data_IF_924314230121
#
_entry.id   IF_924314230121
#
_cell.length_a   1.000
_cell.length_b   1.000
_cell.length_c   1.000
_cell.angle_alpha   90.00
_cell.angle_beta   90.00
_cell.angle_gamma   90.00
#
_symmetry.space_group_name_H-M   'P 1'
#
loop_
_entity.id
_entity.type
_entity.pdbx_description
1 polymer ?
#
# COMPACT_ATOMS: atom_id res chain seq x y z
N UNK A 1 -12.38 12.60 -29.18
CA UNK A 1 -12.39 13.01 -30.62
C UNK A 1 -13.79 12.53 -31.27
N UNK A 2 -14.66 13.32 -31.58
CA UNK A 2 -16.18 13.01 -32.18
C UNK A 2 -15.91 12.20 -33.35
N UNK A 3 -16.62 11.04 -33.21
CA UNK A 3 -16.32 10.16 -34.49
C UNK A 3 -17.31 10.14 -35.30
N UNK A 4 -18.24 11.28 -35.61
CA UNK A 4 -18.89 12.22 -36.96
C UNK A 4 -18.92 13.32 -37.37
N UNK A 5 -17.33 13.93 -36.64
CA UNK A 5 -16.90 15.13 -36.97
C UNK A 5 -16.40 15.16 -38.28
N UNK A 6 -16.18 14.19 -39.13
CA UNK A 6 -15.27 14.14 -40.76
C UNK A 6 -17.14 13.75 -41.58
N UNK A 7 -17.92 13.13 -41.14
CA UNK A 7 -19.07 12.68 -41.88
C UNK A 7 -19.80 13.61 -42.21
N UNK A 8 -19.99 13.73 -43.75
CA UNK A 8 -20.54 14.20 -44.77
C UNK A 8 -22.30 14.49 -44.93
N UNK A 9 -22.62 15.40 -44.59
CA UNK A 9 -24.14 15.43 -44.22
C UNK A 9 -24.67 16.66 -45.32
N UNK A 10 -25.10 15.99 -46.61
CA UNK A 10 -25.57 16.97 -47.66
C UNK A 10 -27.01 17.42 -47.87
N UNK A 11 -28.27 17.00 -46.74
CA UNK A 11 -29.24 17.33 -46.71
C UNK A 11 -29.52 18.03 -45.28
N UNK A 12 -30.92 18.65 -45.08
CA UNK A 12 -31.21 18.87 -44.08
C UNK A 12 -31.44 17.99 -42.97
N UNK A 13 -32.37 16.80 -43.23
CA UNK A 13 -32.41 15.92 -41.97
C UNK A 13 -31.52 15.12 -41.74
N UNK A 14 -30.06 15.22 -42.84
CA UNK A 14 -28.83 13.93 -42.37
C UNK A 14 -28.32 15.40 -41.68
N UNK A 15 -28.09 16.33 -41.27
CA UNK A 15 -27.44 17.57 -40.69
C UNK A 15 -28.24 17.45 -39.15
N UNK A 16 -29.15 17.41 -39.00
CA UNK A 16 -30.12 17.50 -37.80
C UNK A 16 -29.71 15.79 -37.17
N UNK A 17 -30.02 14.55 -38.00
CA UNK A 17 -29.22 13.34 -37.38
C UNK A 17 -27.78 13.42 -36.56
N UNK A 18 -26.85 13.79 -37.37
CA UNK A 18 -25.81 13.72 -37.42
C UNK A 18 -25.37 14.83 -35.86
N UNK A 19 -26.14 15.89 -35.80
CA UNK A 19 -25.93 16.78 -34.34
C UNK A 19 -26.79 16.03 -33.26
N UNK A 20 -27.70 15.05 -33.72
CA UNK A 20 -28.60 14.28 -32.80
C UNK A 20 -27.73 12.95 -31.86
N UNK A 21 -27.00 12.88 -33.10
CA UNK A 21 -25.83 11.56 -32.70
C UNK A 21 -24.64 12.04 -32.16
N UNK A 22 -24.11 13.46 -32.46
CA UNK A 22 -23.42 13.83 -31.57
C UNK A 22 -23.75 14.21 -30.13
N UNK A 23 -24.68 14.51 -29.92
CA UNK A 23 -25.52 14.49 -28.53
C UNK A 23 -25.31 13.71 -27.90
N UNK A 24 -26.20 12.76 -28.52
CA UNK A 24 -25.70 11.27 -27.70
C UNK A 24 -24.74 10.69 -27.36
N UNK A 25 -24.09 10.52 -28.10
CA UNK A 25 -22.60 10.10 -28.03
C UNK A 25 -21.64 11.19 -26.90
N UNK A 26 -21.99 12.76 -27.28
CA UNK A 26 -21.59 13.72 -25.83
C UNK A 26 -22.03 13.52 -24.09
N UNK A 27 -23.34 12.93 -24.43
CA UNK A 27 -24.53 12.58 -23.19
C UNK A 27 -24.04 11.29 -22.57
N UNK A 28 -24.34 10.05 -23.44
CA UNK A 28 -24.06 8.88 -23.30
C UNK A 28 -22.63 7.84 -23.27
N UNK A 29 -21.70 8.39 -23.95
CA UNK A 29 -20.79 7.49 -24.36
C UNK A 29 -19.16 8.06 -24.30
N UNK A 30 -19.29 9.23 -24.25
CA UNK A 30 -18.01 10.49 -24.11
C UNK A 30 -16.83 10.15 -22.96
N UNK A 31 -17.89 9.96 -22.24
CA UNK A 31 -17.21 9.77 -20.41
C UNK A 31 -16.68 8.27 -20.42
N UNK A 32 -17.77 7.38 -20.72
CA UNK A 32 -16.85 5.52 -21.36
C UNK A 32 -16.27 5.55 -22.01
N UNK A 33 -16.20 5.85 -23.18
CA UNK A 33 -14.92 5.98 -23.98
C UNK A 33 -13.29 6.20 -23.48
N UNK A 34 -13.80 7.49 -22.99
CA UNK A 34 -12.34 8.18 -21.95
C UNK A 34 -11.91 7.65 -20.64
N UNK A 35 -12.82 6.63 -20.46
CA UNK A 35 -12.45 5.68 -19.54
C UNK A 35 -11.64 4.64 -20.15
N UNK A 36 -12.24 4.21 -20.94
CA UNK A 36 -11.57 2.82 -21.75
C UNK A 36 -10.35 3.70 -22.42
N UNK A 37 -9.54 4.68 -22.70
CA UNK A 37 -8.36 5.11 -23.00
C UNK A 37 -7.79 5.04 -21.91
N UNK A 38 -8.38 5.18 -20.67
CA UNK A 38 -7.43 5.79 -19.51
C UNK A 38 -7.40 4.44 -18.36
N UNK A 39 -7.93 3.04 -19.00
CA UNK A 39 -8.24 1.61 -18.35
C UNK A 39 -6.25 1.39 -18.07
N UNK A 40 -5.38 1.81 -19.07
CA UNK A 40 -4.29 1.10 -18.95
C UNK A 40 -3.38 2.05 -17.70
N UNK A 41 -3.88 3.49 -17.72
CA UNK A 41 -3.38 4.07 -16.62
C UNK A 41 -4.54 4.80 -15.80
N UNK A 42 -5.32 4.31 -14.84
CA UNK A 42 -6.51 4.43 -13.88
C UNK A 42 -6.34 5.94 -13.60
N UNK A 43 -4.70 5.67 -12.71
CA UNK A 43 -4.44 6.82 -11.60
C UNK A 43 -4.48 8.60 -12.49
N UNK A 44 -4.77 8.36 -13.39
CA UNK A 44 -5.00 9.58 -14.40
C UNK A 44 -6.52 10.15 -15.00
N UNK A 45 -7.59 8.77 -14.75
CA UNK A 45 -8.84 8.97 -14.53
C UNK A 45 -9.70 9.57 -13.66
N UNK A 46 -10.81 9.41 -13.72
CA UNK A 46 -12.10 9.49 -12.73
C UNK A 46 -11.61 8.53 -11.28
N UNK A 47 -11.97 9.23 -10.20
CA UNK A 47 -11.68 8.33 -8.90
C UNK A 47 -12.58 6.91 -8.72
N UNK A 48 -13.82 6.88 -9.32
CA UNK A 48 -14.46 5.36 -9.63
C UNK A 48 -13.33 4.21 -10.72
N UNK A 49 -12.91 4.92 -11.42
CA UNK A 49 -11.63 3.90 -12.56
C UNK A 49 -10.68 3.69 -11.44
N UNK A 50 -10.00 4.14 -10.65
CA UNK A 50 -9.00 4.26 -9.60
C UNK A 50 -9.47 2.81 -8.45
N UNK A 51 -10.74 3.51 -7.75
CA UNK A 51 -11.36 2.21 -7.01
C UNK A 51 -11.64 1.29 -7.73
N UNK A 52 -12.34 1.28 -9.02
CA UNK A 52 -12.51 -0.64 -9.50
C UNK A 52 -11.49 -1.23 -9.61
N UNK A 53 -10.15 -0.63 -10.33
CA UNK A 53 -8.82 -0.71 -10.51
C UNK A 53 -8.09 -1.45 -9.27
N UNK A 54 -8.79 -1.05 -7.95
CA UNK A 54 -8.28 -1.13 -6.39
C UNK A 54 -9.05 -2.17 -6.26
N UNK A 55 -10.44 -2.63 -6.26
CA UNK A 55 -10.58 -3.79 -5.73
C UNK A 55 -10.61 -5.09 -6.66
N UNK A 56 -10.26 -4.90 -8.16
CA UNK A 56 -9.96 -5.77 -9.04
C UNK A 56 -8.25 -6.60 -8.28
N UNK A 57 -7.56 -5.33 -7.85
CA UNK A 57 -6.29 -5.68 -7.53
C UNK A 57 -6.09 -6.82 -6.35
N UNK A 58 -6.99 -6.12 -5.71
CA UNK A 58 -6.69 -6.77 -4.24
C UNK A 58 -6.24 -5.62 -3.14
N UNK A 59 -6.10 -4.65 -3.84
CA UNK A 59 -5.85 -3.65 -2.81
C UNK A 59 -6.28 -2.62 -1.85
N UNK A 60 -7.67 -3.26 -1.46
CA UNK A 60 -8.44 -2.58 -0.57
C UNK A 60 -7.88 -1.55 0.41
N UNK A 61 -6.51 -1.58 0.66
CA UNK A 61 -5.69 -0.95 1.91
C UNK A 61 -5.60 0.39 1.42
N UNK A 62 -5.55 0.46 -0.12
CA UNK A 62 -5.24 1.91 -0.35
C UNK A 62 -6.38 2.70 -0.60
N UNK A 63 -7.72 2.37 -0.12
CA UNK A 63 -9.14 3.25 0.26
C UNK A 63 -9.01 4.11 1.27
N UNK A 64 -8.02 4.02 2.23
CA UNK A 64 -7.85 4.61 3.48
C UNK A 64 -7.29 6.05 3.31
N UNK A 65 -6.66 5.98 2.12
CA UNK A 65 -5.57 6.93 1.71
C UNK A 65 -6.81 8.57 1.24
N UNK A 66 -6.37 9.64 1.24
CA UNK A 66 -6.82 10.80 0.49
C UNK A 66 -6.48 10.58 -0.53
N UNK A 67 -7.49 11.24 -1.51
CA UNK A 67 -7.36 11.25 -3.36
C UNK A 67 -6.45 11.30 -4.39
N UNK A 68 -5.41 11.82 -3.29
CA UNK A 68 -4.21 12.58 -4.00
C UNK A 68 -3.03 11.75 -3.24
N UNK A 69 -3.21 10.78 -2.33
CA UNK A 69 -2.35 9.90 -2.03
C UNK A 69 -2.39 8.58 -2.67
N UNK A 70 -3.69 7.87 -3.12
CA UNK A 70 -4.31 7.21 -3.25
C UNK A 70 -3.65 7.03 -5.01
N UNK A 71 -3.86 8.05 -5.85
CA UNK A 71 -3.31 8.07 -7.18
C UNK A 71 -1.76 8.05 -7.41
N UNK A 72 -1.46 8.49 -5.68
CA UNK A 72 0.38 8.31 -6.35
C UNK A 72 0.70 6.86 -5.58
N UNK A 73 -0.05 6.15 -4.37
CA UNK A 73 0.26 4.89 -4.21
C UNK A 73 0.08 3.98 -5.07
N UNK A 74 -1.13 4.25 -5.91
CA UNK A 74 -1.82 3.32 -7.07
C UNK A 74 -0.61 3.37 -8.42
N UNK A 75 -0.24 4.17 -8.31
CA UNK A 75 0.73 4.67 -9.54
C UNK A 75 1.95 3.84 -9.26
N UNK A 76 2.74 4.38 -7.80
CA UNK A 76 3.69 3.57 -7.52
C UNK A 76 3.37 1.98 -7.30
N UNK A 77 2.65 1.30 -7.08
CA UNK A 77 2.17 0.14 -6.61
C UNK A 77 2.36 -0.49 -8.36
N UNK A 78 1.90 0.10 -9.35
CA UNK A 78 2.00 -0.40 -10.81
C UNK A 78 3.55 -0.49 -11.50
N UNK A 79 4.05 0.47 -11.27
CA UNK A 79 5.67 0.55 -11.24
C UNK A 79 6.61 -0.16 -10.93
N UNK A 80 6.38 -0.14 -10.00
CA UNK A 80 7.28 -0.29 -8.51
C UNK A 80 6.88 -2.26 -7.93
N UNK A 81 5.75 -2.74 -8.34
CA UNK A 81 5.51 -4.32 -7.86
C UNK A 81 6.37 -4.85 -8.62
N UNK A 82 6.69 -4.85 -9.96
CA UNK A 82 7.24 -5.54 -10.63
C UNK A 82 8.64 -5.64 -10.34
N UNK A 83 9.70 -4.83 -9.38
CA UNK A 83 10.95 -5.23 -9.20
C UNK A 83 11.11 -5.90 -7.73
N UNK A 84 9.69 -6.57 -7.25
CA UNK A 84 9.77 -7.45 -6.19
C UNK A 84 10.59 -6.53 -4.66
N UNK A 85 10.30 -7.05 -3.84
CA UNK A 85 10.89 -6.83 -2.70
C UNK A 85 10.07 -5.72 -1.61
N UNK A 86 10.13 -5.02 -0.93
CA UNK A 86 10.09 -3.84 0.03
C UNK A 86 9.79 -2.66 -0.52
N UNK A 87 9.68 -2.47 -1.75
CA UNK A 87 9.80 -1.14 -2.11
C UNK A 87 8.31 -0.46 -2.50
N UNK A 88 7.31 -1.23 -2.51
CA UNK A 88 5.89 -0.97 -2.30
C UNK A 88 5.72 -0.64 -0.95
N UNK A 89 6.16 -1.36 -0.12
CA UNK A 89 6.10 -1.45 1.52
C UNK A 89 6.32 0.07 2.26
N UNK A 90 8.07 0.66 1.68
CA UNK A 90 8.68 1.30 1.62
C UNK A 90 7.69 3.16 1.40
N UNK A 91 7.02 2.90 0.21
CA UNK A 91 6.39 3.77 -0.58
C UNK A 91 5.38 3.97 0.27
N UNK A 92 4.37 2.92 0.66
CA UNK A 92 3.67 3.16 1.14
C UNK A 92 3.25 3.62 2.76
N UNK A 93 4.21 2.74 3.41
CA UNK A 93 4.86 3.85 4.48
C UNK A 93 5.41 5.18 4.76
N UNK A 94 5.86 5.63 3.62
CA UNK A 94 6.13 7.25 3.65
C UNK A 94 5.21 7.92 3.19
N UNK A 95 4.27 7.46 2.41
CA UNK A 95 3.12 8.60 2.57
C UNK A 95 2.21 8.26 3.64
N UNK A 96 1.72 8.00 4.19
CA UNK A 96 1.45 7.40 5.54
C UNK A 96 1.92 7.86 6.79
N UNK A 97 3.49 7.96 6.55
CA UNK A 97 4.13 8.26 8.46
C UNK A 97 5.50 9.14 7.75
N UNK A 98 5.27 9.60 6.47
CA UNK A 98 6.58 10.34 5.85
C UNK A 98 7.79 9.63 6.48
N UNK A 99 8.52 10.33 7.05
CA UNK A 99 9.74 9.07 7.56
C UNK A 99 10.51 9.09 8.79
N UNK A 100 9.11 8.56 9.52
CA UNK A 100 9.33 8.11 10.94
C UNK A 100 8.93 6.59 11.22
N UNK A 101 9.27 5.76 9.94
CA UNK A 101 9.53 4.57 10.15
C UNK A 101 10.67 3.46 9.61
N UNK A 102 11.09 2.74 10.24
CA UNK A 102 12.08 1.46 9.66
C UNK A 102 11.87 0.21 9.38
N UNK A 103 12.08 -0.20 8.11
CA UNK A 103 12.23 -1.39 8.12
C UNK A 103 13.52 -2.68 8.04
N UNK A 104 13.15 -3.62 9.04
CA UNK A 104 14.61 -4.30 9.58
C UNK A 104 13.85 -5.82 9.18
N UNK A 105 14.70 -6.34 8.33
CA UNK A 105 14.47 -7.70 8.43
C UNK A 105 15.04 -8.87 9.32
N UNK A 106 14.76 -9.49 10.07
CA UNK A 106 15.14 -10.28 11.07
C UNK A 106 15.35 -11.51 11.25
N UNK A 107 16.76 -11.61 11.68
CA UNK A 107 17.91 -12.87 11.85
C UNK A 107 17.42 -13.51 13.03
N UNK A 108 17.47 -14.64 12.94
CA UNK A 108 17.11 -16.17 14.07
C UNK A 108 18.49 -16.97 14.42
N UNK A 109 18.73 -16.77 16.10
CA UNK A 109 20.26 -17.58 16.34
C UNK A 109 19.98 -18.75 15.81
N UNK A 110 20.92 -19.50 15.37
CA UNK A 110 21.11 -20.29 15.12
C UNK A 110 20.98 -22.12 15.86
N UNK A 111 21.15 -21.84 17.08
CA UNK A 111 21.14 -22.23 18.64
C UNK A 111 20.00 -22.77 19.45
N UNK A 112 19.01 -21.89 18.87
CA UNK A 112 17.65 -21.16 19.18
C UNK A 112 16.83 -21.77 18.78
N UNK A 113 15.48 -22.57 19.72
CA UNK A 113 14.06 -23.58 18.25
C UNK A 113 13.72 -21.30 17.76
N UNK A 114 13.16 -22.03 16.14
CA UNK A 114 12.67 -20.75 15.58
C UNK A 114 11.21 -20.84 16.19
N UNK A 115 10.45 -20.02 16.51
CA UNK A 115 11.17 -18.65 16.58
C UNK A 115 11.23 -17.54 17.79
N UNK A 116 12.41 -18.21 18.09
CA UNK A 116 12.84 -17.48 19.22
C UNK A 116 13.91 -16.29 19.15
N UNK A 117 14.02 -15.15 19.64
CA UNK A 117 14.93 -14.74 19.86
C UNK A 117 15.84 -13.90 18.63
N UNK A 118 14.60 -13.13 17.92
CA UNK A 118 14.73 -12.33 16.42
C UNK A 118 15.20 -11.68 16.87
N UNK A 119 16.28 -10.84 16.08
CA UNK A 119 16.95 -9.80 15.87
C UNK A 119 17.10 -9.29 14.74
N UNK A 120 17.62 -7.70 15.04
CA UNK A 120 17.56 -6.73 13.93
C UNK A 120 19.21 -7.26 14.07
N UNK A 121 19.78 -6.76 12.24
CA UNK A 121 21.32 -6.80 12.43
C UNK A 121 22.20 -5.88 12.96
N UNK A 122 21.35 -4.69 13.73
CA UNK A 122 22.00 -3.70 14.37
C UNK A 122 22.08 -4.38 15.78
N UNK A 123 21.37 -4.92 16.05
CA UNK A 123 20.72 -5.69 17.43
C UNK A 123 21.73 -6.88 17.63
N UNK A 124 22.00 -7.31 16.33
CA UNK A 124 22.95 -8.36 16.94
C UNK A 124 24.97 -7.54 16.51
N UNK A 125 24.74 -6.59 16.16
CA UNK A 125 26.18 -5.92 16.19
C UNK A 125 26.57 -5.29 17.24
N UNK A 126 25.53 -4.51 17.80
CA UNK A 126 25.25 -4.04 19.42
C UNK A 126 26.04 -5.08 20.18
N UNK A 127 25.34 -5.83 20.40
CA UNK A 127 25.76 -7.26 21.39
C UNK A 127 26.89 -7.89 21.63
N UNK A 128 27.66 -7.42 20.13
CA UNK A 128 28.99 -8.21 19.84
C UNK A 128 28.90 -9.60 19.37
N UNK A 129 27.90 -9.79 18.82
CA UNK A 129 27.67 -11.34 18.37
C UNK A 129 27.87 -11.16 16.62
N UNK A 130 28.34 -12.35 16.52
CA UNK A 130 28.70 -13.02 14.99
C UNK A 130 27.34 -12.88 14.29
N UNK A 131 27.23 -12.74 13.06
CA UNK A 131 26.18 -12.65 12.23
C UNK A 131 26.32 -14.26 11.62
N UNK A 132 27.71 -15.26 11.77
CA UNK A 132 27.73 -16.04 11.43
C UNK A 132 26.86 -17.29 12.15
N UNK A 133 26.34 -16.87 13.61
CA UNK A 133 25.78 -17.24 14.31
C UNK A 133 24.13 -17.46 13.87
N UNK A 134 24.01 -16.76 12.97
CA UNK A 134 22.55 -16.76 13.09
C UNK A 134 22.14 -16.96 11.27
N UNK A 135 20.76 -16.80 11.25
CA UNK A 135 20.38 -17.54 9.90
C UNK A 135 19.05 -16.13 9.45
N UNK A 136 19.01 -15.70 8.46
CA UNK A 136 18.43 -14.68 7.93
C UNK A 136 16.61 -15.61 7.64
N UNK A 137 15.73 -14.82 8.44
CA UNK A 137 14.41 -15.09 8.03
C UNK A 137 13.45 -14.22 7.16
N UNK A 138 12.27 -14.73 6.74
CA UNK A 138 11.77 -14.59 6.11
C UNK A 138 10.35 -14.08 7.03
N UNK A 139 10.75 -12.76 8.32
CA UNK A 139 10.24 -11.81 8.61
C UNK A 139 11.07 -10.72 8.63
N UNK A 140 10.39 -9.42 8.67
CA UNK A 140 10.19 -7.86 8.55
C UNK A 140 9.39 -7.57 9.16
N UNK A 141 10.53 -6.73 10.66
CA UNK A 141 10.02 -5.35 11.30
C UNK A 141 10.17 -4.24 10.79
N UNK A 142 8.62 -3.70 10.75
CA UNK A 142 8.17 -2.02 10.67
C UNK A 142 8.37 -1.85 12.08
N UNK A 143 9.08 -0.81 12.25
CA UNK A 143 9.33 0.25 13.59
C UNK A 143 8.60 2.01 13.01
N UNK A 144 8.07 2.28 13.78
CA UNK A 144 7.05 3.30 13.49
C UNK A 144 7.25 3.92 14.81
N UNK A 145 7.60 5.34 14.74
CA UNK A 145 7.29 6.47 15.90
C UNK A 145 6.44 7.21 15.48
N UNK A 146 5.30 6.73 16.62
CA UNK A 146 4.33 7.96 15.69
C UNK A 146 3.03 7.65 17.25
N UNK A 147 1.97 8.42 17.51
CA UNK A 147 1.06 8.49 18.70
C UNK A 147 0.45 7.41 18.33
N UNK A 148 -0.28 7.22 17.04
CA UNK A 148 -1.24 6.30 17.30
C UNK A 148 -1.31 5.70 15.69
N UNK A 149 -1.21 4.02 15.39
CA UNK A 149 -1.67 3.61 14.53
C UNK A 149 -2.76 3.20 14.36
N UNK A 150 -3.82 3.18 13.56
CA UNK A 150 -4.92 2.63 13.58
C UNK A 150 -4.52 1.14 13.05
N UNK A 151 -5.42 0.29 13.75
CA UNK A 151 -5.76 -1.34 13.18
C UNK A 151 -5.98 -1.82 12.14
N UNK A 152 -6.71 -0.86 11.20
CA UNK A 152 -7.04 -0.86 10.34
C UNK A 152 -5.15 -0.82 9.14
N UNK A 153 -4.53 -0.33 9.08
CA UNK A 153 -2.92 -0.08 8.82
C UNK A 153 -2.45 -0.74 8.78
N UNK A 154 -2.46 -1.60 10.13
CA UNK A 154 -1.62 -2.36 10.40
C UNK A 154 -2.51 -3.83 9.66
N UNK A 155 -3.41 -4.43 9.21
CA UNK A 155 -3.96 -5.24 8.46
C UNK A 155 -3.64 -4.99 6.99
N UNK A 156 -3.75 -3.44 6.96
CA UNK A 156 -3.45 -2.98 5.54
C UNK A 156 -1.77 -3.37 4.90
N UNK A 157 -0.91 -2.88 6.04
CA UNK A 157 0.46 -3.55 5.30
C UNK A 157 0.70 -4.74 5.13
N UNK A 158 -0.09 -5.83 5.76
CA UNK A 158 0.30 -7.17 5.25
C UNK A 158 -0.08 -7.54 3.81
N UNK A 159 -1.02 -7.09 3.50
CA UNK A 159 -1.54 -6.84 2.20
C UNK A 159 -0.21 -6.76 1.28
N UNK A 160 0.28 -5.53 1.66
CA UNK A 160 1.24 -5.04 0.97
C UNK A 160 2.77 -6.04 0.53
N UNK A 161 2.75 -7.05 1.73
CA UNK A 161 4.53 -7.69 1.37
C UNK A 161 4.11 -8.62 1.22
N UNK A 162 4.30 -9.65 0.45
CA UNK A 162 4.77 -10.92 -0.26
C UNK A 162 4.34 -11.56 0.75
N UNK A 163 3.16 -12.64 0.40
CA UNK A 163 2.61 -13.75 1.10
C UNK A 163 3.73 -14.50 1.43
N UNK A 164 4.54 -14.71 1.35
CA UNK A 164 5.78 -15.55 2.13
C UNK A 164 6.73 -14.94 3.38
N UNK A 165 6.50 -13.48 3.62
CA UNK A 165 6.60 -12.60 4.42
C UNK A 165 5.98 -12.23 5.52
N UNK A 166 6.87 -12.92 6.96
CA UNK A 166 5.92 -12.33 8.05
C UNK A 166 5.99 -10.72 8.35
N UNK A 167 4.96 -10.54 8.62
CA UNK A 167 5.45 -8.29 9.11
C UNK A 167 4.91 -8.66 10.23
N UNK A 168 5.93 -8.39 11.48
CA UNK A 168 5.80 -7.73 12.44
C UNK A 168 5.74 -6.03 12.79
N UNK A 169 4.82 -5.45 13.39
CA UNK A 169 5.08 -4.34 13.45
C UNK A 169 5.07 -3.70 14.68
N UNK A 170 5.78 -3.05 15.26
CA UNK A 170 6.70 -2.60 16.66
C UNK A 170 6.10 -0.75 16.40
N UNK A 171 5.36 -0.30 17.53
CA UNK A 171 5.50 0.87 17.58
C UNK A 171 5.25 1.14 18.79
N UNK A 172 6.42 2.75 18.90
CA UNK A 172 7.48 3.54 19.62
C UNK A 172 6.82 4.66 19.76
N UNK A 173 6.29 5.14 20.91
CA UNK A 173 5.73 6.43 21.30
C UNK A 173 6.77 7.38 22.37
N UNK A 174 7.30 8.61 21.56
CA UNK A 174 7.40 8.91 22.78
C UNK A 174 6.78 10.19 23.80
N UNK A 175 6.97 9.91 25.03
CA UNK A 175 6.46 10.53 25.45
C UNK A 175 7.25 11.96 25.80
N UNK A 176 7.16 12.73 25.46
CA UNK A 176 7.88 13.97 26.66
C UNK A 176 7.31 14.21 27.43
N UNK A 177 7.53 13.64 28.67
CA UNK A 177 6.82 14.57 30.09
C UNK A 177 7.93 16.26 30.33
N UNK A 178 7.40 16.78 31.01
CA UNK A 178 7.93 18.04 31.27
C UNK A 178 8.24 18.40 32.39
N UNK A 179 8.46 17.55 33.28
CA UNK A 179 8.69 17.02 34.33
C UNK A 179 9.68 16.76 34.37
N UNK A 180 10.59 17.55 35.01
CA UNK A 180 12.02 18.12 35.47
C UNK A 180 13.14 16.75 35.71
N UNK A 181 12.77 15.86 35.92
CA UNK A 181 13.37 13.98 35.60
C UNK A 181 13.18 13.61 34.55
N UNK A 182 14.12 13.55 33.91
CA UNK A 182 15.00 12.67 32.50
C UNK A 182 14.62 11.39 33.03
N UNK A 183 13.52 10.73 32.35
CA UNK A 183 13.06 9.51 32.31
C UNK A 183 12.48 9.24 30.60
N UNK A 184 13.17 8.18 29.99
CA UNK A 184 12.73 8.35 28.75
C UNK A 184 11.56 7.41 28.87
N UNK A 185 10.86 7.06 28.89
CA UNK A 185 9.91 5.91 28.82
C UNK A 185 9.04 5.30 27.71
N UNK A 186 10.15 4.35 26.83
CA UNK A 186 9.53 3.70 25.88
C UNK A 186 8.90 2.72 26.18
N UNK A 187 7.45 2.53 25.75
CA UNK A 187 5.78 1.93 25.99
C UNK A 187 6.37 0.86 24.69
N UNK A 188 6.81 0.41 24.39
CA UNK A 188 6.69 -0.99 22.93
C UNK A 188 5.25 -1.85 23.40
N UNK A 189 4.60 -1.29 22.67
CA UNK A 189 3.41 -2.50 22.26
C UNK A 189 3.60 -3.35 21.08
N UNK A 190 3.86 -4.58 21.00
CA UNK A 190 4.20 -5.62 20.53
C UNK A 190 2.34 -6.12 19.57
N UNK A 191 2.25 -5.83 18.52
CA UNK A 191 0.91 -6.68 18.08
C UNK A 191 1.53 -7.87 17.13
N UNK A 192 1.44 -9.03 17.26
CA UNK A 192 2.01 -10.31 16.75
C UNK A 192 0.44 -10.56 16.06
N UNK A 193 0.41 -10.61 14.89
CA UNK A 193 -1.16 -11.17 14.13
C UNK A 193 -0.75 -12.30 13.94
N UNK A 194 -0.91 -13.68 14.58
CA UNK A 194 -1.15 -14.66 14.56
C UNK A 194 -2.18 -15.12 13.28
N UNK A 195 -2.26 -15.42 12.08
CA UNK A 195 -2.62 -15.87 11.40
C UNK A 195 -4.01 -17.33 11.78
N UNK A 196 -4.71 -17.30 12.74
CA UNK A 196 -5.37 -18.49 12.56
C UNK A 196 -5.88 -18.77 11.28
N UNK A 197 -5.38 -19.89 10.80
CA UNK A 197 -6.34 -20.06 9.68
C UNK A 197 -7.55 -21.78 10.13
N UNK A 198 -8.68 -20.12 9.61
CA UNK A 198 -9.81 -20.74 10.00
C UNK A 198 -10.34 -22.08 9.29
N UNK A 199 -10.16 -23.07 9.96
CA UNK A 199 -10.67 -24.36 8.99
C UNK A 199 -12.00 -24.30 8.83
N UNK A 200 -12.33 -24.66 7.53
CA UNK A 200 -13.83 -24.69 7.41
C UNK A 200 -14.62 -25.58 7.98
N UNK A 201 -15.63 -25.59 8.44
CA UNK A 201 -16.87 -26.61 9.65
C UNK A 201 -17.10 -27.22 8.48
N UNK A 202 -17.13 -28.51 8.93
CA UNK A 202 -17.51 -29.85 8.53
C UNK A 202 -19.23 -29.80 8.63
#
# INVERSE_FOLDING_TARGET
MNPLAQSFANGSIERELQALMIQLYDESLKDTADEINLYGAPHLGPLRLIQRSIAQDGLSVLSQATESGLRYLFKAWRFQNPRRGTHFLETYLRVLFGDVYEINQLWQKKSEPYPSDLRTREEIALNGESESDYFLTSRLRVDLTTDEVPERVIRALRTVVAARLVLEVRISQSARSDFGVGGVMSLVNFFQASGESLAPAS
#
